data_IF_605062174040
#
_entry.id   IF_605062174040
#
_cell.length_a   1.000
_cell.length_b   1.000
_cell.length_c   1.000
_cell.angle_alpha   90.00
_cell.angle_beta   90.00
_cell.angle_gamma   90.00
#
_symmetry.space_group_name_H-M   'P 1'
#
loop_
_entity.id
_entity.type
_entity.pdbx_description
1 polymer ?
#
# COMPACT_ATOMS: atom_id res chain seq x y z
N UNK A 1 -13.42 -25.67 -19.08
CA UNK A 1 -12.21 -25.57 -18.07
C UNK A 1 -12.17 -24.48 -17.11
N UNK A 2 -12.27 -25.00 -15.95
CA UNK A 2 -12.68 -23.83 -14.71
C UNK A 2 -11.12 -23.27 -14.73
N UNK A 3 -11.70 -22.09 -14.44
CA UNK A 3 -10.45 -21.11 -14.06
C UNK A 3 -10.27 -21.38 -12.39
N UNK A 4 -8.76 -21.73 -12.29
CA UNK A 4 -8.22 -21.83 -11.52
C UNK A 4 -8.38 -20.39 -10.91
N UNK A 5 -8.60 -20.23 -9.93
CA UNK A 5 -9.01 -18.91 -9.03
C UNK A 5 -7.59 -18.38 -8.64
N UNK A 6 -7.69 -17.34 -8.26
CA UNK A 6 -6.58 -16.46 -8.16
C UNK A 6 -6.04 -16.70 -6.90
N UNK A 7 -4.90 -17.19 -6.03
CA UNK A 7 -4.75 -17.40 -4.59
C UNK A 7 -4.05 -15.76 -4.33
N UNK A 8 -4.32 -14.69 -4.95
CA UNK A 8 -3.62 -13.31 -4.41
C UNK A 8 -5.02 -13.06 -3.44
N UNK A 9 -4.58 -12.46 -2.34
CA UNK A 9 -5.15 -11.50 -1.40
C UNK A 9 -6.27 -10.74 -2.22
N UNK A 10 -7.29 -10.26 -1.92
CA UNK A 10 -8.18 -9.54 -2.88
C UNK A 10 -9.03 -8.80 -1.85
N UNK A 11 -9.04 -7.74 -0.99
CA UNK A 11 -9.74 -7.28 -0.23
C UNK A 11 -10.80 -6.37 -0.96
N UNK A 12 -11.27 -6.91 -2.05
CA UNK A 12 -12.53 -6.55 -3.06
C UNK A 12 -13.74 -6.24 -2.33
N UNK A 13 -13.99 -7.37 -1.07
CA UNK A 13 -15.05 -7.10 -0.48
C UNK A 13 -15.34 -6.23 0.80
N UNK A 14 -14.18 -5.61 1.18
CA UNK A 14 -14.31 -4.76 2.21
C UNK A 14 -14.95 -3.71 1.84
N UNK A 15 -16.27 -3.27 2.61
CA UNK A 15 -16.87 -2.06 1.77
C UNK A 15 -16.60 -0.99 2.51
N UNK A 16 -15.55 -0.51 2.97
CA UNK A 16 -14.51 0.55 3.26
C UNK A 16 -13.42 1.03 2.62
N UNK A 17 -12.59 -0.08 2.46
CA UNK A 17 -11.40 0.13 1.26
C UNK A 17 -12.17 0.44 -0.06
N UNK A 18 -13.93 0.29 -0.19
CA UNK A 18 -14.49 0.48 -1.59
C UNK A 18 -15.74 1.59 -1.99
N UNK A 19 -15.43 2.22 -0.63
CA UNK A 19 -16.34 3.34 -0.29
C UNK A 19 -16.61 4.73 -0.97
N UNK A 20 -15.15 5.17 -1.64
CA UNK A 20 -14.98 6.17 -2.62
C UNK A 20 -14.04 5.92 -2.77
N UNK A 21 -13.93 6.00 -4.61
CA UNK A 21 -12.87 6.30 -5.44
C UNK A 21 -11.18 6.06 -5.19
N UNK A 22 -10.91 5.27 -3.94
CA UNK A 22 -9.57 4.68 -3.49
C UNK A 22 -9.00 3.79 -4.63
N UNK A 23 -10.53 2.95 -5.15
CA UNK A 23 -10.01 1.70 -5.73
C UNK A 23 -11.31 1.30 -7.11
N UNK A 24 -11.53 3.08 -7.75
CA UNK A 24 -12.41 2.66 -8.90
C UNK A 24 -12.43 1.72 -9.32
N UNK A 25 -13.11 0.96 -9.87
CA UNK A 25 -13.55 -0.79 -10.37
C UNK A 25 -12.98 -0.63 -11.64
N UNK A 26 -12.37 -1.01 -12.16
CA UNK A 26 -11.78 -0.88 -13.68
C UNK A 26 -10.95 -2.13 -13.91
N UNK A 27 -11.26 -2.94 -14.98
CA UNK A 27 -10.75 -3.89 -15.20
C UNK A 27 -9.37 -4.30 -16.24
N UNK A 28 -8.41 -3.68 -15.44
CA UNK A 28 -7.39 -3.66 -15.97
C UNK A 28 -6.03 -4.20 -15.15
N UNK A 29 -5.82 -5.60 -15.13
CA UNK A 29 -4.98 -5.99 -14.17
C UNK A 29 -3.57 -6.06 -14.84
N UNK A 30 -2.71 -5.76 -13.73
CA UNK A 30 -1.11 -5.65 -14.15
C UNK A 30 -0.58 -7.16 -13.98
N UNK A 31 0.18 -7.25 -14.68
CA UNK A 31 1.73 -8.38 -14.57
C UNK A 31 2.33 -8.28 -13.20
N UNK A 32 2.34 -9.18 -12.31
CA UNK A 32 4.01 -9.29 -11.36
C UNK A 32 4.50 -10.34 -11.88
N UNK A 33 5.82 -9.86 -12.09
CA UNK A 33 7.32 -10.39 -12.14
C UNK A 33 7.41 -12.17 -11.15
N UNK A 34 8.03 -12.87 -11.93
CA UNK A 34 8.31 -14.33 -11.89
C UNK A 34 8.58 -15.00 -10.43
N UNK A 35 9.02 -14.07 -9.36
CA UNK A 35 9.15 -14.11 -8.22
C UNK A 35 8.08 -13.77 -6.82
N UNK A 36 7.97 -14.88 -5.97
CA UNK A 36 7.05 -14.63 -4.90
C UNK A 36 7.59 -13.50 -4.03
N UNK A 37 7.31 -13.48 -2.84
CA UNK A 37 6.81 -12.68 -2.02
C UNK A 37 8.23 -12.73 -0.96
N UNK A 38 8.76 -14.19 -0.88
CA UNK A 38 10.33 -14.29 -0.34
C UNK A 38 10.96 -14.46 -1.44
N UNK A 39 11.04 -13.59 -3.07
CA UNK A 39 11.86 -13.96 -3.44
C UNK A 39 12.49 -15.36 -4.59
N UNK A 40 11.52 -16.15 -3.99
CA UNK A 40 11.82 -17.21 -4.97
C UNK A 40 10.90 -17.54 -6.32
N UNK A 41 11.09 -18.19 -7.23
CA UNK A 41 10.66 -18.44 -8.22
C UNK A 41 9.20 -18.96 -8.42
N UNK A 42 8.25 -18.00 -8.97
CA UNK A 42 6.74 -18.27 -9.05
C UNK A 42 6.12 -18.24 -10.96
N UNK A 43 5.38 -18.82 -10.32
CA UNK A 43 4.17 -18.60 -11.56
C UNK A 43 3.70 -16.98 -11.70
N UNK A 44 3.62 -16.69 -13.25
CA UNK A 44 3.23 -15.26 -13.32
C UNK A 44 2.04 -15.00 -12.52
N UNK A 45 1.78 -13.90 -12.00
CA UNK A 45 0.66 -13.56 -10.81
C UNK A 45 -0.23 -12.12 -11.47
N UNK A 46 -1.43 -12.34 -11.91
CA UNK A 46 -1.81 -11.13 -12.36
C UNK A 46 -2.47 -10.46 -11.17
N UNK A 47 -2.19 -9.24 -10.94
CA UNK A 47 -2.43 -8.30 -9.85
C UNK A 47 -3.98 -7.65 -10.58
N UNK A 48 -4.85 -7.46 -9.53
CA UNK A 48 -5.82 -6.66 -9.92
C UNK A 48 -6.59 -5.28 -8.73
N UNK A 49 -7.13 -4.62 -9.07
CA UNK A 49 -7.67 -3.66 -8.52
C UNK A 49 -7.67 -4.52 -6.53
N UNK A 50 -7.52 -3.67 -5.83
CA UNK A 50 -7.83 -4.55 -4.09
C UNK A 50 -6.85 -5.42 -3.87
N UNK A 51 -5.73 -5.82 -4.36
CA UNK A 51 -4.45 -6.67 -4.12
C UNK A 51 -3.59 -6.23 -3.48
N UNK A 52 -3.14 -7.13 -2.66
CA UNK A 52 -1.89 -6.39 -1.79
C UNK A 52 -0.36 -7.02 -2.90
N UNK A 53 0.35 -5.99 -2.80
CA UNK A 53 1.72 -6.08 -3.67
C UNK A 53 3.08 -5.56 -2.78
N UNK A 54 4.27 -5.93 -3.43
CA UNK A 54 5.43 -5.68 -2.86
C UNK A 54 6.45 -5.29 -4.26
N UNK A 55 6.63 -3.65 -3.80
CA UNK A 55 7.19 -2.76 -4.31
C UNK A 55 8.98 -3.00 -4.43
N UNK A 56 9.30 -2.81 -5.71
CA UNK A 56 11.14 -2.60 -6.15
C UNK A 56 11.58 -1.30 -5.15
N UNK A 57 11.05 -0.58 -4.68
CA UNK A 57 11.47 0.49 -3.45
C UNK A 57 11.78 0.09 -2.30
N UNK A 58 12.66 -1.16 -2.05
CA UNK A 58 13.34 -1.03 -0.30
C UNK A 58 12.19 -2.54 -0.31
N UNK A 59 11.53 -2.50 0.72
CA UNK A 59 10.75 -3.99 1.46
C UNK A 59 9.05 -3.02 1.57
N UNK A 60 8.69 -1.97 1.10
CA UNK A 60 7.54 -1.02 1.54
C UNK A 60 6.60 -2.00 0.98
N UNK A 61 5.44 -2.45 2.03
CA UNK A 61 4.36 -3.42 1.63
C UNK A 61 3.11 -2.23 1.17
N UNK A 62 2.49 -2.40 0.27
CA UNK A 62 1.45 -1.53 0.01
C UNK A 62 0.39 -2.39 -1.26
N UNK A 63 -1.02 -1.86 -0.39
CA UNK A 63 -2.24 -2.31 -0.68
C UNK A 63 -3.18 -1.68 -1.52
N UNK A 64 -3.08 -2.76 -3.07
CA UNK A 64 -4.18 -1.94 -3.83
C UNK A 64 -3.66 -1.54 -5.07
N UNK A 65 -4.60 -1.34 -6.45
CA UNK A 65 -3.59 -1.35 -7.51
C UNK A 65 -4.77 -0.29 -8.21
N UNK A 66 -4.94 0.85 -8.18
CA UNK A 66 -5.64 1.15 -9.66
C UNK A 66 -4.38 1.70 -10.77
N UNK A 67 -4.83 1.23 -11.59
CA UNK A 67 -4.15 1.49 -13.18
C UNK A 67 -4.62 2.41 -13.78
N UNK A 68 -3.82 3.66 -13.52
CA UNK A 68 -4.13 4.66 -14.13
C UNK A 68 -3.30 4.92 -15.38
N UNK A 69 -3.22 5.22 -16.68
CA UNK A 69 -3.31 5.78 -18.28
C UNK A 69 -2.39 7.10 -17.85
N UNK A 70 -0.76 7.13 -17.91
CA UNK A 70 -0.18 8.02 -17.78
C UNK A 70 0.52 8.24 -19.10
N UNK A 71 1.55 9.22 -19.76
CA UNK A 71 1.74 9.87 -20.99
C UNK A 71 3.31 10.02 -20.72
N UNK A 72 4.36 9.51 -21.16
CA UNK A 72 5.94 10.48 -21.75
C UNK A 72 5.85 10.39 -22.38
N UNK A 73 6.87 11.39 -23.13
CA UNK A 73 7.77 11.44 -24.14
C UNK A 73 8.32 10.67 -24.04
N UNK A 74 8.83 10.04 -25.41
CA UNK A 74 9.52 9.23 -26.00
C UNK A 74 11.57 10.31 -26.33
N UNK A 75 12.50 9.08 -26.52
CA UNK A 75 13.32 10.51 -26.85
C UNK A 75 13.19 10.86 -28.54
N UNK A 76 12.16 10.78 -28.96
CA UNK A 76 11.74 11.30 -30.61
C UNK A 76 10.82 12.56 -30.28
N UNK A 77 10.33 12.70 -28.89
CA UNK A 77 8.90 13.50 -28.63
C UNK A 77 7.42 12.83 -28.81
N UNK A 78 7.45 11.69 -28.96
CA UNK A 78 6.06 10.85 -29.20
C UNK A 78 5.31 10.87 -27.79
N UNK A 79 4.25 10.62 -27.56
CA UNK A 79 3.65 10.30 -26.09
C UNK A 79 3.81 9.00 -26.29
N UNK A 80 4.55 8.20 -25.02
CA UNK A 80 4.61 7.01 -25.13
C UNK A 80 3.27 6.33 -23.45
N UNK A 81 2.27 5.70 -23.79
CA UNK A 81 1.34 5.55 -22.31
C UNK A 81 2.07 4.65 -21.74
N UNK A 82 1.92 5.34 -20.40
CA UNK A 82 2.49 4.97 -19.04
C UNK A 82 1.34 3.88 -18.40
N UNK A 83 1.73 2.97 -18.12
CA UNK A 83 0.59 2.25 -16.71
C UNK A 83 1.68 2.41 -15.23
N UNK A 84 0.81 3.48 -14.86
CA UNK A 84 0.74 3.85 -13.30
C UNK A 84 -0.25 3.63 -12.48
N UNK A 85 0.44 2.61 -11.64
CA UNK A 85 -0.53 2.24 -10.22
C UNK A 85 -0.50 3.20 -9.37
N UNK A 86 -2.07 3.36 -8.78
CA UNK A 86 -2.04 4.04 -7.66
C UNK A 86 -1.45 2.68 -6.30
N UNK A 87 -1.27 3.25 -5.11
CA UNK A 87 -1.41 2.38 -4.21
C UNK A 87 -1.37 3.14 -2.73
N UNK A 88 -2.20 1.98 -1.85
CA UNK A 88 -2.30 2.62 -0.57
C UNK A 88 -1.06 2.21 0.14
N UNK A 89 -0.63 2.24 1.15
CA UNK A 89 0.60 1.62 2.12
C UNK A 89 0.17 1.14 3.32
N UNK A 90 0.71 -0.07 3.30
CA UNK A 90 0.30 -0.84 4.70
C UNK A 90 1.56 0.01 5.98
N UNK A 91 1.67 -0.54 6.96
CA UNK A 91 2.55 0.00 7.74
C UNK A 91 1.91 -1.09 9.20
N UNK A 92 3.01 -2.32 9.52
CA UNK A 92 3.01 -2.75 10.58
C UNK A 92 3.67 -2.11 11.76
N UNK A 93 3.03 -2.13 13.02
CA UNK A 93 3.26 -1.69 14.20
C UNK A 93 5.26 -1.70 14.97
N UNK A 94 5.81 -2.72 14.31
CA UNK A 94 7.23 -2.96 14.35
C UNK A 94 7.96 -1.78 13.19
N UNK A 95 7.32 -1.40 11.89
CA UNK A 95 7.60 0.07 11.12
C UNK A 95 7.08 1.22 11.98
N UNK A 96 6.44 1.13 12.32
CA UNK A 96 6.07 2.17 13.39
C UNK A 96 7.03 2.31 14.26
N UNK A 97 7.23 1.47 14.93
CA UNK A 97 8.46 1.78 16.30
C UNK A 97 9.60 2.14 15.24
N UNK A 98 9.91 1.51 14.51
CA UNK A 98 11.06 1.83 13.23
C UNK A 98 11.17 3.50 13.21
N UNK A 99 10.08 3.64 12.88
CA UNK A 99 9.83 5.01 12.20
C UNK A 99 9.98 6.28 13.57
N UNK A 100 9.36 5.68 14.74
CA UNK A 100 9.68 6.40 15.86
C UNK A 100 11.23 6.26 15.79
N UNK A 101 11.99 5.54 16.08
CA UNK A 101 12.98 5.41 16.91
C UNK A 101 14.23 6.33 15.48
N UNK A 102 13.71 6.16 14.14
CA UNK A 102 14.74 7.11 13.13
C UNK A 102 14.15 8.41 13.39
N UNK A 103 13.50 8.99 14.42
CA UNK A 103 12.95 10.40 14.84
C UNK A 103 12.16 10.84 13.62
N UNK A 104 11.25 9.72 12.60
CA UNK A 104 10.42 10.45 11.43
C UNK A 104 8.77 10.62 11.82
N UNK A 105 8.71 10.53 13.43
CA UNK A 105 7.36 10.93 14.16
C UNK A 105 7.35 12.02 14.64
N UNK A 106 6.25 13.05 14.54
CA UNK A 106 6.12 14.43 15.36
C UNK A 106 5.56 13.98 16.76
N UNK A 107 4.22 13.35 16.61
CA UNK A 107 3.51 12.85 17.53
C UNK A 107 3.90 11.74 18.56
N UNK A 108 5.11 11.64 18.82
CA UNK A 108 5.92 10.20 19.35
C UNK A 108 5.08 9.52 20.60
N UNK A 109 4.78 10.52 21.65
CA UNK A 109 4.10 9.87 22.52
C UNK A 109 2.88 9.53 22.47
N UNK A 110 2.11 10.21 21.74
CA UNK A 110 0.44 9.90 21.19
C UNK A 110 0.38 8.52 20.08
N UNK A 111 1.65 8.52 19.81
CA UNK A 111 1.60 7.36 18.78
C UNK A 111 1.94 6.23 19.57
N UNK A 112 3.03 5.85 20.21
CA UNK A 112 3.27 5.10 20.92
C UNK A 112 2.21 4.68 22.08
N UNK A 113 1.05 5.38 22.57
CA UNK A 113 0.26 5.13 23.41
C UNK A 113 -1.09 4.73 22.56
N UNK A 114 -1.16 4.82 21.17
CA UNK A 114 -2.16 4.00 20.38
C UNK A 114 -1.75 3.53 20.07
N UNK A 115 -0.16 2.32 20.64
CA UNK A 115 -0.19 1.27 19.55
C UNK A 115 0.38 0.11 21.02
N UNK A 116 0.46 0.35 21.63
CA UNK A 116 0.97 0.14 23.09
C UNK A 116 0.96 -1.49 22.96
N UNK A 117 -0.54 -1.56 23.14
CA UNK A 117 -0.88 -3.13 23.27
C UNK A 117 -1.37 -3.94 21.83
N UNK A 118 -0.63 -3.20 20.45
CA UNK A 118 -0.36 -4.14 19.72
C UNK A 118 0.59 -4.82 19.16
N UNK A 119 0.22 -5.88 19.00
CA UNK A 119 1.44 -6.80 18.43
C UNK A 119 2.07 -6.53 17.05
N UNK A 120 3.78 -6.60 17.17
CA UNK A 120 4.71 -5.94 16.19
C UNK A 120 4.11 -6.38 14.56
N UNK A 121 3.56 -7.27 14.31
CA UNK A 121 3.09 -8.24 13.38
C UNK A 121 1.27 -7.90 12.74
N UNK A 122 0.99 -7.03 13.53
CA UNK A 122 -0.33 -6.06 13.29
C UNK A 122 0.10 -4.82 12.22
N UNK A 123 -1.09 -5.02 11.27
CA UNK A 123 -0.95 -3.89 9.93
C UNK A 123 -2.16 -2.65 10.16
N UNK A 124 -1.52 -1.69 10.11
CA UNK A 124 -2.14 -1.03 9.75
C UNK A 124 -2.21 -0.11 8.43
N UNK A 125 -3.50 0.29 7.93
CA UNK A 125 -3.43 0.99 6.47
C UNK A 125 -3.52 2.46 6.47
N UNK A 126 -2.38 3.16 5.69
CA UNK A 126 -2.32 4.50 5.82
C UNK A 126 -3.42 4.73 4.67
N UNK A 127 -4.23 5.13 5.03
CA UNK A 127 -5.91 5.41 4.19
C UNK A 127 -5.80 7.03 3.03
N UNK A 128 -4.52 7.91 3.74
CA UNK A 128 -4.82 9.09 3.19
C UNK A 128 -3.39 9.18 2.73
N UNK A 129 -2.34 8.08 2.68
CA UNK A 129 -0.94 8.12 2.15
C UNK A 129 -1.33 6.88 0.90
N UNK A 130 -0.86 7.95 0.24
CA UNK A 130 -0.98 6.99 -1.55
C UNK A 130 0.29 7.75 -2.78
N UNK A 131 0.91 6.65 -2.88
CA UNK A 131 1.94 6.81 -3.89
C UNK A 131 1.58 5.92 -5.49
N UNK A 132 2.17 7.01 -6.38
CA UNK A 132 1.55 6.39 -8.20
C UNK A 132 3.21 5.97 -8.18
N UNK A 133 3.39 4.51 -8.58
CA UNK A 133 3.93 3.88 -9.32
C UNK A 133 4.05 3.24 -10.36
N UNK A 134 5.38 3.03 -11.33
CA UNK A 134 5.14 2.37 -12.84
C UNK A 134 5.09 0.99 -12.20
N UNK A 135 3.97 0.14 -13.16
CA UNK A 135 3.89 -1.31 -13.31
C UNK A 135 4.67 -2.17 -12.87
N UNK A 136 6.05 -1.79 -13.49
CA UNK A 136 7.42 -2.02 -13.48
C UNK A 136 7.88 -2.19 -12.25
N UNK A 137 7.98 -1.65 -11.51
CA UNK A 137 8.30 -1.08 -9.90
C UNK A 137 7.60 -2.12 -9.51
N UNK A 138 6.16 -2.55 -9.34
CA UNK A 138 6.42 -3.45 -8.74
C UNK A 138 6.62 -4.84 -8.93
N UNK A 139 7.29 -5.82 -7.80
CA UNK A 139 7.89 -6.96 -7.77
C UNK A 139 6.65 -8.26 -8.02
N UNK A 140 5.77 -8.48 -7.26
CA UNK A 140 5.06 -9.66 -6.88
C UNK A 140 3.71 -8.86 -6.14
N UNK A 141 2.41 -9.83 -6.42
CA UNK A 141 1.14 -9.71 -5.33
C UNK A 141 1.74 -10.80 -4.60
N UNK A 142 0.90 -10.47 -3.28
CA UNK A 142 0.97 -11.31 -2.28
C UNK A 142 -0.22 -12.05 -2.01
N UNK A 143 0.14 -13.65 -1.75
CA UNK A 143 -0.80 -14.70 -1.21
C UNK A 143 -1.56 -14.80 -0.47
N UNK A 144 -2.70 -15.24 0.12
CA UNK A 144 -3.28 -15.68 1.10
C UNK A 144 -2.50 -16.51 2.30
N UNK A 145 -1.87 -17.68 1.66
CA UNK A 145 -1.35 -18.52 2.14
C UNK A 145 0.54 -17.02 2.71
N UNK A 146 0.66 -16.42 1.79
CA UNK A 146 1.82 -15.80 2.13
C UNK A 146 1.57 -14.40 2.82
N UNK A 147 0.57 -14.15 2.95
CA UNK A 147 0.12 -13.12 3.84
C UNK A 147 0.06 -13.46 5.08
N UNK A 148 -1.04 -14.24 5.37
CA UNK A 148 -1.06 -15.16 6.99
C UNK A 148 0.51 -15.38 7.77
N UNK A 149 1.55 -15.01 6.65
CA UNK A 149 3.29 -15.85 7.06
C UNK A 149 3.70 -14.08 7.32
N UNK A 150 3.74 -13.18 6.86
CA UNK A 150 3.78 -11.89 6.57
C UNK A 150 3.33 -10.55 7.32
N UNK A 151 2.11 -11.11 7.85
CA UNK A 151 1.28 -9.95 8.75
C UNK A 151 -0.12 -10.34 9.50
N UNK A 152 -0.64 -9.08 10.49
CA UNK A 152 -2.14 -9.53 10.51
C UNK A 152 -2.95 -7.95 10.05
N UNK A 153 -3.52 -8.04 8.90
CA UNK A 153 -4.64 -6.65 8.63
C UNK A 153 -5.52 -6.57 10.01
N UNK A 154 -5.30 -5.06 10.50
CA UNK A 154 -6.31 -4.64 11.42
C UNK A 154 -7.69 -3.56 11.12
N UNK A 155 -8.74 -4.54 10.91
CA UNK A 155 -10.17 -4.18 10.21
C UNK A 155 -10.50 -2.87 10.54
N UNK A 156 -10.40 -2.84 11.59
CA UNK A 156 -11.66 -1.32 12.32
C UNK A 156 -10.38 -0.14 12.48
N UNK A 157 -9.18 0.19 12.12
CA UNK A 157 -7.56 0.87 12.43
C UNK A 157 -7.49 0.88 11.73
N UNK A 158 -6.95 2.43 11.38
CA UNK A 158 -6.34 2.75 9.96
C UNK A 158 -4.97 3.80 10.99
N UNK A 159 -4.21 4.11 9.63
CA UNK A 159 -3.22 5.09 10.08
C UNK A 159 -3.46 6.58 9.57
N UNK A 160 -3.73 7.60 9.60
CA UNK A 160 -3.85 8.84 9.02
C UNK A 160 -2.22 9.46 9.32
N UNK A 161 -1.89 9.34 8.27
CA UNK A 161 -0.41 10.37 8.27
C UNK A 161 -0.42 11.59 7.55
N UNK A 162 0.19 12.76 8.85
CA UNK A 162 -0.26 14.07 8.85
C UNK A 162 0.98 14.53 8.42
N UNK A 163 0.67 15.90 7.07
CA UNK A 163 2.14 16.30 6.78
C UNK A 163 1.73 17.74 7.54
N UNK A 164 2.94 18.27 8.48
CA UNK A 164 2.86 19.64 8.97
C UNK A 164 2.15 20.67 8.50
N UNK A 165 1.92 21.38 8.48
CA UNK A 165 1.92 23.36 7.66
C UNK A 165 3.32 23.54 7.58
N UNK A 166 3.50 23.92 6.35
CA UNK A 166 4.63 24.54 5.58
C UNK A 166 6.17 23.63 5.87
N UNK A 167 5.68 22.27 5.75
CA UNK A 167 6.55 21.22 5.33
C UNK A 167 7.50 21.18 4.09
N UNK A 168 8.60 21.12 4.01
CA UNK A 168 8.79 21.17 2.90
C UNK A 168 8.53 19.76 1.65
N UNK A 169 7.83 20.13 0.76
CA UNK A 169 7.36 18.74 -0.18
C UNK A 169 8.11 17.82 -0.78
N UNK A 170 9.36 18.80 -0.92
CA UNK A 170 10.63 18.27 -1.84
C UNK A 170 11.18 17.05 -0.53
N UNK A 171 11.22 17.30 0.93
CA UNK A 171 11.97 16.25 1.46
C UNK A 171 10.86 15.21 1.95
N UNK A 172 10.94 13.97 0.80
CA UNK A 172 10.44 12.80 0.82
C UNK A 172 10.87 12.50 2.79
N UNK A 173 11.22 12.49 3.32
CA UNK A 173 12.65 11.83 4.86
C UNK A 173 11.76 12.92 5.91
N UNK A 174 11.15 14.26 5.83
CA UNK A 174 10.30 15.01 6.74
C UNK A 174 9.69 14.66 8.07
N UNK A 175 9.93 14.48 9.31
CA UNK A 175 8.93 14.22 9.64
C UNK A 175 7.36 14.39 9.94
N UNK A 176 6.76 13.32 10.08
CA UNK A 176 5.22 13.68 10.25
C UNK A 176 4.71 13.18 11.79
N UNK A 177 3.07 13.84 11.34
CA UNK A 177 2.39 13.60 12.62
C UNK A 177 1.83 11.82 12.07
N UNK A 178 1.70 11.01 12.79
CA UNK A 178 0.92 9.59 12.61
C UNK A 178 -0.04 9.36 13.72
N UNK A 179 -1.02 8.93 13.27
CA UNK A 179 -2.90 8.69 14.23
C UNK A 179 -3.47 7.50 13.58
N UNK A 180 -3.52 6.77 14.64
CA UNK A 180 -4.02 5.57 14.65
C UNK A 180 -5.53 6.11 14.59
N UNK A 181 -6.62 5.83 13.94
CA UNK A 181 -8.16 6.27 13.88
C UNK A 181 -8.76 5.52 13.57
N UNK A 182 -9.88 5.29 14.45
CA UNK A 182 -10.95 4.14 13.98
C UNK A 182 -11.76 4.73 12.50
N UNK A 183 -12.11 3.58 12.29
CA UNK A 183 -13.15 3.43 10.60
C UNK A 183 -14.27 4.43 10.43
N UNK A 184 -14.41 4.20 11.53
CA UNK A 184 -15.98 5.55 11.94
C UNK A 184 -15.54 6.99 11.99
N UNK A 185 -14.46 7.72 12.15
CA UNK A 185 -13.51 8.71 12.12
C UNK A 185 -12.94 9.50 10.85
N UNK A 186 -12.74 8.39 10.00
CA UNK A 186 -12.06 9.12 8.88
C UNK A 186 -13.22 9.35 8.04
N UNK A 187 -12.96 10.57 7.37
CA UNK A 187 -13.51 11.69 6.74
C UNK A 187 -13.67 11.16 5.02
N UNK A 188 -14.33 9.61 5.09
CA UNK A 188 -14.55 9.18 3.77
C UNK A 188 -15.14 10.05 2.77
N UNK A 189 -14.37 10.73 1.56
CA UNK A 189 -15.07 11.86 0.77
C UNK A 189 -15.02 11.24 -0.67
#
# INVERSE_FOLDING_TARGET
MRKAADPIVSLRNDPALLAEDHFANTDRSVLSRTKDAFGQKCKERRIKQGHLVWLRRGKVESMGVKDESGYKPDAKGNATELHIVRLIHCWSIAHLHEAIAEGQVLNVEELRGQIEDMADDEVLLAHNHVEYVRAEEIITGITESELDKVCYFHRNLFLNIVTPEGADLSDEQQPREYWVVERENIPWN
#
